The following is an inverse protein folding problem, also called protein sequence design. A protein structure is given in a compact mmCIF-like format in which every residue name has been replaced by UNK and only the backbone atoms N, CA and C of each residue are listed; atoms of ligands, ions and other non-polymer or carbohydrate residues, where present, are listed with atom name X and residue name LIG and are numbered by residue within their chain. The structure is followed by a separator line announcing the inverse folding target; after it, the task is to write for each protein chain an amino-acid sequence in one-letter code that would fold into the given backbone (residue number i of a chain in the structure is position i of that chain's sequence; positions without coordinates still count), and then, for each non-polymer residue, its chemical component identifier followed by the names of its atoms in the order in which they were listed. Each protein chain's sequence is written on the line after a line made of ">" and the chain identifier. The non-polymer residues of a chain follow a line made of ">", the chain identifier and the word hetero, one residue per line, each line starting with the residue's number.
data_IF_864584610243
#
_entry.id   IF_864584610243
#
_cell.length_a   1.000
_cell.length_b   1.000
_cell.length_c   1.000
_cell.angle_alpha   90.00
_cell.angle_beta   90.00
_cell.angle_gamma   90.00
#
_symmetry.space_group_name_H-M   'P 1'
#
loop_
_entity.id
_entity.type
_entity.pdbx_description
1 polymer ?
#
# COMPACT_ATOMS: atom_id res chain seq x y z
N UNK A 1 1.10 -3.33 -4.03
CA UNK A 1 2.39 -2.26 -4.63
C UNK A 1 1.11 -1.00 -4.90
N UNK A 2 1.10 -1.08 -6.22
CA UNK A 2 0.13 0.13 -7.22
C UNK A 2 -0.84 0.64 -5.83
N UNK A 3 -1.73 -0.31 -5.33
CA UNK A 3 -2.98 0.30 -4.89
C UNK A 3 -2.39 0.93 -3.49
N UNK A 4 -1.17 0.35 -2.59
CA UNK A 4 -1.10 0.77 -1.35
C UNK A 4 0.18 2.13 -1.86
N UNK A 5 0.52 2.18 -2.69
CA UNK A 5 1.35 3.75 -3.11
C UNK A 5 0.02 4.82 -3.76
N UNK A 6 -0.87 4.47 -4.23
CA UNK A 6 -1.77 5.49 -4.77
C UNK A 6 -2.64 5.66 -3.17
N UNK A 7 -2.78 5.23 -2.07
CA UNK A 7 -3.75 5.43 -0.88
C UNK A 7 -2.28 6.16 0.05
N UNK A 8 -1.37 5.85 0.32
CA UNK A 8 -0.32 6.69 0.71
C UNK A 8 0.03 8.11 0.16
N UNK A 9 -0.18 8.66 -1.25
CA UNK A 9 -0.41 9.69 -1.78
C UNK A 9 -1.67 10.40 -1.12
N UNK A 10 -2.90 9.62 -1.77
CA UNK A 10 -3.86 9.91 -1.32
C UNK A 10 -3.98 10.67 0.41
N UNK A 11 -3.73 10.23 1.27
CA UNK A 11 -3.16 10.18 2.46
C UNK A 11 -2.59 11.45 2.83
N UNK A 12 -0.73 11.45 2.29
CA UNK A 12 -0.53 12.65 1.58
C UNK A 12 -1.03 14.14 1.35
N UNK A 13 -1.63 13.88 0.37
CA UNK A 13 -2.29 15.08 0.02
C UNK A 13 -4.21 15.20 0.32
N UNK A 14 -4.61 14.63 1.43
CA UNK A 14 -5.73 14.34 2.24
C UNK A 14 -4.95 15.40 3.46
N UNK A 15 -3.31 15.28 3.71
CA UNK A 15 -3.10 15.56 4.99
C UNK A 15 -2.20 17.08 5.04
N UNK A 16 -2.07 17.40 3.58
CA UNK A 16 -1.57 18.81 2.89
C UNK A 16 -3.07 19.93 2.86
N UNK A 17 -4.04 19.07 2.43
CA UNK A 17 -5.44 19.91 2.36
C UNK A 17 -6.01 20.24 4.13
N UNK A 18 -5.57 19.15 5.00
CA UNK A 18 -5.76 19.19 6.28
C UNK A 18 -4.93 20.78 7.15
N UNK A 19 -3.54 20.50 6.80
CA UNK A 19 -3.13 21.19 7.74
C UNK A 19 -3.46 22.66 6.89
N UNK A 20 -3.44 22.84 5.74
CA UNK A 20 -3.75 23.99 5.05
C UNK A 20 -4.66 25.00 5.37
N UNK A 21 -6.27 24.19 5.63
CA UNK A 21 -7.39 24.52 6.33
C UNK A 21 -7.41 24.79 7.73
N UNK A 22 -6.37 24.12 8.40
CA UNK A 22 -6.17 24.95 9.38
C UNK A 22 -5.09 25.96 9.78
N UNK A 23 -3.99 25.76 9.13
CA UNK A 23 -3.79 27.16 8.82
C UNK A 23 -4.01 28.75 8.17
N UNK A 24 -5.10 28.50 7.64
CA UNK A 24 -5.82 29.80 7.28
C UNK A 24 -6.69 30.04 8.28
N UNK A 25 -7.24 29.99 9.44
CA UNK A 25 -7.61 29.61 10.51
C UNK A 25 -9.04 28.92 10.91
N UNK A 26 -9.15 28.18 10.06
CA UNK A 26 -10.42 27.58 10.14
C UNK A 26 -10.30 26.84 11.80
N UNK A 27 -11.18 26.93 12.62
CA UNK A 27 -11.66 26.43 13.69
C UNK A 27 -11.63 24.57 13.98
N UNK A 28 -10.67 23.67 14.58
CA UNK A 28 -10.91 22.31 14.29
C UNK A 28 -12.05 21.80 14.56
N UNK A 29 -13.17 22.61 15.47
CA UNK A 29 -14.65 22.27 15.50
C UNK A 29 -15.23 22.61 14.59
N UNK A 30 -15.13 22.86 13.42
CA UNK A 30 -15.54 23.31 12.27
C UNK A 30 -16.17 22.05 11.55
N UNK A 31 -17.13 22.04 10.91
CA UNK A 31 -17.69 20.44 9.54
C UNK A 31 -16.20 20.32 8.81
N UNK A 32 -15.90 21.13 8.36
CA UNK A 32 -15.14 20.83 7.08
C UNK A 32 -13.98 19.96 7.58
N UNK A 33 -13.34 20.94 8.83
CA UNK A 33 -11.74 20.18 9.64
C UNK A 33 -12.12 19.14 9.96
N UNK A 34 -12.98 18.99 10.48
CA UNK A 34 -13.89 17.23 11.09
C UNK A 34 -13.74 16.48 9.76
N UNK A 35 -14.53 16.90 9.33
CA UNK A 35 -14.83 16.09 7.71
C UNK A 35 -13.44 15.51 7.20
N UNK A 36 -12.59 16.65 6.97
CA UNK A 36 -11.11 16.56 6.53
C UNK A 36 -10.23 15.68 7.20
N UNK A 37 -10.52 15.46 8.67
CA UNK A 37 -9.94 14.62 9.37
C UNK A 37 -10.26 13.04 8.92
N UNK A 38 -11.66 13.34 8.87
CA UNK A 38 -12.49 11.86 8.93
C UNK A 38 -11.73 10.69 7.62
N UNK A 39 -11.82 11.89 6.63
CA UNK A 39 -11.35 11.48 5.30
C UNK A 39 -9.42 11.07 5.72
N UNK A 40 -8.66 11.63 5.93
CA UNK A 40 -7.49 11.15 6.23
C UNK A 40 -7.56 10.46 7.15
N UNK A 41 -8.05 9.60 8.13
CA UNK A 41 -8.43 8.58 8.36
C UNK A 41 -8.57 7.69 7.81
N UNK A 42 -9.53 7.72 7.08
CA UNK A 42 -10.03 6.50 6.23
C UNK A 42 -8.93 6.06 5.19
N UNK A 43 -7.80 7.24 4.50
CA UNK A 43 -6.90 7.26 3.53
C UNK A 43 -5.92 6.21 4.51
N UNK A 44 -5.77 7.00 6.20
CA UNK A 44 -4.86 5.91 6.92
C UNK A 44 -5.12 4.12 6.58
N UNK A 45 -6.45 4.30 7.17
CA UNK A 45 -7.09 2.48 7.28
C UNK A 45 -6.45 1.71 5.96
N UNK A 46 -6.57 2.73 4.90
CA UNK A 46 -6.62 1.69 3.48
C UNK A 46 -5.07 1.50 3.17
N UNK A 47 -4.29 2.52 3.56
CA UNK A 47 -2.67 2.35 3.58
C UNK A 47 -2.52 0.81 4.59
N UNK A 48 -3.32 0.52 5.52
CA UNK A 48 -2.88 -0.46 6.81
C UNK A 48 -3.34 -1.50 6.02
N UNK A 49 -4.35 -1.46 5.50
CA UNK A 49 -5.62 -2.67 4.61
C UNK A 49 -4.58 -3.03 3.45
N UNK A 50 -4.38 -2.26 2.38
CA UNK A 50 -3.49 -2.78 1.46
C UNK A 50 -2.25 -2.95 1.72
N UNK A 51 -1.07 -2.52 2.83
CA UNK A 51 0.24 -3.18 3.25
C UNK A 51 -0.50 -4.78 3.61
N UNK A 52 -1.39 -4.65 4.70
CA UNK A 52 -1.47 -6.66 5.35
C UNK A 52 -1.74 -7.19 4.17
N UNK A 53 -2.89 -6.95 3.02
CA UNK A 53 -3.29 -7.79 2.03
C UNK A 53 -1.50 -7.88 0.63
N UNK A 54 -1.09 -6.60 0.38
CA UNK A 54 0.37 -7.08 -0.05
C UNK A 54 1.42 -8.08 0.43
N UNK A 55 1.30 -8.14 2.00
CA UNK A 55 2.12 -9.13 2.67
C UNK A 55 2.06 -10.15 2.49
N UNK A 56 0.44 -10.49 3.19
CA UNK A 56 0.04 -12.18 2.79
C UNK A 56 0.16 -12.11 0.95
N UNK A 57 -0.27 -11.74 -0.21
CA UNK A 57 0.35 -12.36 -1.35
C UNK A 57 1.25 -12.67 -1.51
N UNK A 58 2.49 -11.47 -0.98
CA UNK A 58 4.32 -11.36 -1.55
C UNK A 58 4.07 -12.92 -0.35
N UNK A 59 3.92 -13.15 1.06
CA UNK A 59 4.16 -14.74 1.20
C UNK A 59 3.78 -15.67 0.73
N UNK A 60 2.62 -16.01 0.20
CA UNK A 60 1.91 -16.92 -0.77
C UNK A 60 2.65 -17.34 -1.84
N UNK A 61 3.21 -15.98 -2.70
CA UNK A 61 4.01 -16.37 -3.98
C UNK A 61 5.56 -16.91 -2.97
N UNK A 62 5.89 -16.31 -2.37
CA UNK A 62 7.08 -16.95 -1.99
C UNK A 62 7.18 -18.45 -1.44
N UNK A 63 5.72 -19.08 -1.02
CA UNK A 63 5.71 -20.44 -0.64
C UNK A 63 5.71 -21.26 -2.06
N UNK A 64 4.58 -20.34 -2.85
CA UNK A 64 4.85 -21.12 -4.33
C UNK A 64 6.33 -21.17 -4.74
N UNK A 65 6.80 -20.03 -4.93
CA UNK A 65 8.50 -20.10 -5.49
C UNK A 65 9.19 -21.17 -5.01
N UNK A 66 9.55 -21.60 -3.75
CA UNK A 66 9.82 -22.06 -2.59
C UNK A 66 9.41 -23.74 -3.05
N UNK A 67 8.35 -23.56 -3.20
CA UNK A 67 7.59 -25.42 -3.92
C UNK A 67 8.05 -25.68 -5.18
N UNK A 68 8.33 -24.65 -6.35
CA UNK A 68 8.47 -24.80 -7.52
C UNK A 68 10.21 -25.06 -7.98
N UNK A 69 11.08 -23.91 -7.20
CA UNK A 69 12.40 -23.86 -8.04
C UNK A 69 13.38 -24.87 -7.93
N UNK A 70 13.27 -25.74 -7.20
CA UNK A 70 14.04 -27.06 -6.62
C UNK A 70 13.73 -28.03 -8.16
N UNK A 71 12.81 -27.92 -8.66
CA UNK A 71 12.07 -28.88 -9.81
C UNK A 71 12.65 -28.11 -11.10
N UNK A 72 13.38 -28.93 -11.78
CA UNK A 72 14.11 -29.09 -13.22
C UNK A 72 13.15 -28.55 -14.08
N UNK A 73 11.91 -28.94 -14.12
CA UNK A 73 11.17 -28.82 -15.31
C UNK A 73 10.51 -27.25 -15.02
N UNK A 74 10.60 -26.50 -13.97
CA UNK A 74 10.50 -24.67 -14.11
C UNK A 74 11.24 -23.72 -14.07
N UNK A 75 12.92 -24.24 -14.18
CA UNK A 75 14.24 -23.47 -13.99
C UNK A 75 14.61 -22.76 -14.89
N UNK A 76 13.73 -22.54 -16.34
CA UNK A 76 13.87 -21.65 -17.31
C UNK A 76 12.55 -21.25 -17.27
N UNK A 77 11.74 -21.11 -16.57
CA UNK A 77 10.36 -20.64 -16.78
C UNK A 77 10.11 -19.35 -16.33
N UNK A 78 9.86 -18.59 -17.50
CA UNK A 78 9.89 -16.60 -17.21
C UNK A 78 8.83 -16.08 -16.29
N UNK A 79 8.18 -16.95 -16.09
CA UNK A 79 6.85 -17.03 -14.60
C UNK A 79 7.74 -17.07 -13.13
N UNK A 80 8.74 -17.68 -12.98
CA UNK A 80 9.48 -17.78 -11.56
C UNK A 80 10.44 -17.21 -11.60
N UNK A 81 10.95 -16.92 -12.72
CA UNK A 81 11.91 -15.36 -12.58
C UNK A 81 11.07 -14.46 -12.59
N UNK A 82 9.94 -14.03 -12.76
CA UNK A 82 9.53 -12.72 -13.30
C UNK A 82 8.86 -12.87 -11.68
N UNK A 83 8.36 -13.83 -10.91
CA UNK A 83 7.87 -14.28 -9.49
C UNK A 83 9.16 -13.89 -8.60
N UNK A 84 10.44 -14.33 -8.66
CA UNK A 84 11.33 -13.78 -7.70
C UNK A 84 11.88 -12.78 -8.37
N UNK A 85 11.83 -11.44 -9.29
CA UNK A 85 11.64 -9.93 -9.20
C UNK A 85 10.74 -9.75 -8.49
N UNK A 86 9.68 -10.07 -8.29
CA UNK A 86 8.67 -9.58 -8.26
C UNK A 86 8.44 -9.46 -6.25
N UNK A 87 9.03 -10.34 -6.00
CA UNK A 87 9.51 -10.67 -4.73
C UNK A 87 10.46 -9.81 -3.96
N UNK A 88 11.68 -9.43 -4.65
CA UNK A 88 12.85 -8.21 -4.37
C UNK A 88 11.98 -6.92 -4.63
N UNK A 89 11.28 -6.78 -5.76
CA UNK A 89 10.03 -5.28 -5.49
C UNK A 89 9.40 -5.24 -4.66
N UNK A 90 8.81 -6.38 -3.79
CA UNK A 90 7.93 -6.27 -2.36
C UNK A 90 8.71 -5.58 -1.32
N UNK A 91 9.04 -4.56 -1.15
CA UNK A 91 9.34 -3.67 -0.32
C UNK A 91 8.49 -2.88 0.65
N UNK A 92 7.69 -3.11 1.67
CA UNK A 92 6.71 -2.27 1.93
C UNK A 92 7.03 -2.12 3.95
#
# INVERSE_FOLDING_TARGET
>A
MKEHTLYRKEAEDNKVKLDKMIASGIAEDEWEVKNAKRVLDESNRMIEDSATRAGRAAGELRDLVVSVKTKPEFQENPELLNAETVLEEVTI
#
